data_IF_735406646031
#
_entry.id   IF_735406646031
#
_cell.length_a   1.000
_cell.length_b   1.000
_cell.length_c   1.000
_cell.angle_alpha   90.00
_cell.angle_beta   90.00
_cell.angle_gamma   90.00
#
_symmetry.space_group_name_H-M   'P 1'
#
loop_
_entity.id
_entity.type
_entity.pdbx_description
1 polymer ?
#
# COMPACT_ATOMS: atom_id res chain seq x y z
N UNK A 1 -21.81 4.77 10.83
CA UNK A 1 -20.67 3.61 10.20
C UNK A 1 -20.09 3.64 9.10
N UNK A 2 -19.33 3.64 8.73
CA UNK A 2 -18.69 3.74 7.31
C UNK A 2 -18.49 2.32 7.07
N UNK A 3 -19.54 1.52 5.57
CA UNK A 3 -19.25 -0.19 5.73
C UNK A 3 -18.16 0.17 5.11
N UNK A 4 -17.25 -1.12 6.00
CA UNK A 4 -16.46 -1.54 5.51
C UNK A 4 -16.78 -2.74 4.39
N UNK A 5 -15.74 -2.49 3.43
CA UNK A 5 -16.20 -3.18 1.85
C UNK A 5 -16.09 -4.70 2.36
N UNK A 6 -16.48 -5.33 1.70
CA UNK A 6 -16.66 -6.80 1.94
C UNK A 6 -14.91 -7.28 2.24
N UNK A 7 -14.43 -7.77 3.14
CA UNK A 7 -13.30 -8.36 3.64
C UNK A 7 -12.14 -7.37 3.57
N UNK A 8 -12.33 -6.36 3.94
CA UNK A 8 -11.18 -5.47 4.18
C UNK A 8 -10.70 -5.15 6.00
N UNK A 9 -9.54 -5.14 6.22
CA UNK A 9 -9.43 -5.39 7.89
C UNK A 9 -8.43 -4.30 7.87
N UNK A 10 -8.96 -3.39 9.22
CA UNK A 10 -8.44 -2.10 9.09
C UNK A 10 -7.78 -2.25 11.26
N UNK A 11 -6.82 -2.09 11.34
CA UNK A 11 -5.91 -2.73 13.09
C UNK A 11 -6.24 -1.00 13.55
N UNK A 12 -6.34 -0.99 14.69
CA UNK A 12 -6.66 -0.11 15.64
C UNK A 12 -5.32 1.40 15.01
N UNK A 13 -5.59 2.33 15.46
CA UNK A 13 -4.96 3.40 15.38
C UNK A 13 -4.56 3.60 14.06
N UNK A 14 -4.98 2.71 13.09
CA UNK A 14 -4.96 3.36 11.32
C UNK A 14 -5.60 4.85 11.44
N UNK A 15 -5.42 5.53 10.50
CA UNK A 15 -5.81 6.89 10.55
C UNK A 15 -5.89 6.66 8.75
N UNK A 16 -6.96 6.81 8.42
CA UNK A 16 -7.36 7.26 7.24
C UNK A 16 -8.78 8.43 6.66
N UNK A 17 -7.98 9.39 6.10
CA UNK A 17 -8.87 10.59 5.58
C UNK A 17 -9.65 10.64 4.90
N UNK A 18 -10.71 11.67 4.24
CA UNK A 18 -11.55 11.81 3.32
C UNK A 18 -10.71 11.21 2.10
N UNK A 19 -12.22 10.86 1.26
CA UNK A 19 -12.06 10.21 -0.09
C UNK A 19 -10.70 8.94 -0.38
N UNK A 20 -10.89 7.88 1.05
CA UNK A 20 -10.21 6.69 0.63
C UNK A 20 -10.84 5.57 0.12
N UNK A 21 -10.53 5.11 -1.29
CA UNK A 21 -11.20 3.95 -1.69
C UNK A 21 -9.97 2.48 -1.45
N UNK A 22 -10.96 1.70 -0.81
CA UNK A 22 -10.12 0.39 -0.24
C UNK A 22 -10.75 -1.09 -0.97
N UNK A 23 -9.73 -1.30 -1.58
CA UNK A 23 -10.44 -2.77 -2.12
C UNK A 23 -10.60 -3.82 -1.64
N UNK A 24 -11.41 -4.63 -1.38
CA UNK A 24 -11.84 -6.15 -1.00
C UNK A 24 -10.64 -7.05 -0.17
N UNK A 25 -10.82 -7.68 0.68
CA UNK A 25 -9.04 -8.55 1.12
C UNK A 25 -7.86 -7.52 1.42
N UNK A 26 -8.19 -6.24 1.28
CA UNK A 26 -7.38 -5.55 1.72
C UNK A 26 -7.24 -5.22 3.15
N UNK A 27 -5.61 -5.09 3.46
CA UNK A 27 -5.02 -5.26 5.04
C UNK A 27 -4.16 -4.29 5.41
N UNK A 28 -5.12 -3.15 6.21
CA UNK A 28 -3.73 -2.26 6.82
C UNK A 28 -3.77 -2.56 8.34
N UNK A 29 -3.00 -2.07 8.67
CA UNK A 29 -1.78 -2.62 9.85
C UNK A 29 -1.84 -1.09 10.85
N UNK A 30 -1.46 -1.39 12.05
CA UNK A 30 -1.68 -0.26 13.39
C UNK A 30 -0.70 0.88 12.60
N UNK A 31 -1.25 2.25 13.35
CA UNK A 31 -0.20 3.26 13.18
C UNK A 31 -0.20 3.97 11.35
N UNK A 32 -0.86 3.50 10.61
CA UNK A 32 -0.52 3.49 8.94
C UNK A 32 -1.56 4.80 8.72
N UNK A 33 -1.49 6.00 8.14
CA UNK A 33 -1.84 6.97 7.82
C UNK A 33 -2.25 6.82 6.45
N UNK A 34 -3.58 7.09 6.06
CA UNK A 34 -4.05 7.15 4.65
C UNK A 34 -4.43 8.22 4.25
N UNK A 35 -3.64 9.53 3.59
CA UNK A 35 -4.21 10.78 3.10
C UNK A 35 -5.47 10.75 1.88
N UNK A 36 -5.86 11.95 2.00
CA UNK A 36 -7.34 12.42 1.25
C UNK A 36 -7.07 11.59 -0.49
N UNK A 37 -7.84 11.22 -1.02
CA UNK A 37 -7.75 10.97 -2.67
C UNK A 37 -6.94 9.76 -2.76
N UNK A 38 -6.95 8.69 -1.74
CA UNK A 38 -5.97 7.67 -2.39
C UNK A 38 -7.05 6.49 -2.62
N UNK A 39 -6.49 5.92 -3.76
CA UNK A 39 -6.83 4.95 -3.94
C UNK A 39 -6.29 3.24 -3.96
N UNK A 40 -6.75 2.43 -3.25
CA UNK A 40 -6.10 1.71 -2.83
C UNK A 40 -7.03 0.26 -3.21
N UNK A 41 -6.53 -0.81 -4.05
CA UNK A 41 -7.19 -1.88 -4.80
C UNK A 41 -7.42 -3.09 -3.86
N UNK A 42 -7.71 -4.15 -4.24
CA UNK A 42 -8.14 -5.22 -3.61
C UNK A 42 -6.77 -6.24 -3.08
N UNK A 43 -6.64 -6.92 -2.17
CA UNK A 43 -5.80 -7.89 -1.55
C UNK A 43 -4.45 -7.27 -1.45
N UNK A 44 -4.80 -6.00 -0.83
CA UNK A 44 -3.07 -5.01 -0.95
C UNK A 44 -2.96 -5.31 1.17
N UNK A 45 -1.43 -5.17 1.40
CA UNK A 45 -0.97 -5.46 2.93
C UNK A 45 -0.25 -4.27 2.97
N UNK A 46 -0.81 -3.28 3.73
CA UNK A 46 -0.24 -1.93 3.93
C UNK A 46 0.08 -2.38 5.50
N UNK A 47 1.59 -1.84 5.38
CA UNK A 47 2.53 -2.55 6.83
C UNK A 47 2.22 -1.04 7.99
N UNK A 48 3.25 -1.62 9.50
CA UNK A 48 2.64 -0.57 10.21
C UNK A 48 3.60 0.41 10.05
N UNK A 49 3.00 1.73 10.68
CA UNK A 49 4.04 3.01 10.46
C UNK A 49 3.56 3.60 8.85
N UNK A 50 3.20 2.60 8.04
CA UNK A 50 3.18 3.33 6.77
C UNK A 50 2.14 4.65 6.10
N UNK A 51 2.84 5.58 5.61
CA UNK A 51 2.40 6.84 5.19
C UNK A 51 2.36 6.99 3.69
N UNK A 52 0.29 7.08 3.60
CA UNK A 52 0.39 7.24 1.91
C UNK A 52 0.14 8.77 1.72
N UNK A 53 0.43 9.25 1.12
CA UNK A 53 0.28 10.81 0.80
C UNK A 53 -0.73 10.93 0.02
N UNK A 54 -1.39 12.18 -0.54
CA UNK A 54 -2.62 12.18 -1.19
C UNK A 54 -2.71 12.18 -2.25
N UNK A 55 -3.70 11.79 -2.98
CA UNK A 55 -3.55 11.54 -4.73
C UNK A 55 -2.72 10.29 -5.36
N UNK A 56 -2.45 9.40 -4.56
CA UNK A 56 -2.21 8.20 -4.57
C UNK A 56 -2.71 6.98 -5.25
N UNK A 57 -2.46 6.00 -6.05
CA UNK A 57 -3.60 5.07 -6.76
C UNK A 57 -2.53 3.73 -6.47
N UNK A 58 -2.60 2.82 -5.76
CA UNK A 58 -2.42 1.04 -5.37
C UNK A 58 -3.21 0.35 -6.19
N UNK A 59 -1.95 -0.25 -7.10
CA UNK A 59 -3.25 -1.57 -7.34
C UNK A 59 -4.04 -2.72 -6.65
N UNK A 60 -3.58 -3.89 -7.34
CA UNK A 60 -4.42 -5.00 -6.70
C UNK A 60 -3.00 -5.79 -6.41
N UNK A 61 -3.27 -6.79 -4.95
CA UNK A 61 -2.06 -7.70 -4.82
C UNK A 61 -0.72 -6.74 -4.52
N UNK A 62 -0.81 -5.50 -3.73
CA UNK A 62 0.56 -4.92 -3.77
C UNK A 62 0.75 -4.76 -2.04
N UNK A 63 1.73 -5.46 -1.92
CA UNK A 63 2.20 -5.28 -0.42
C UNK A 63 3.26 -4.19 -0.16
N UNK A 64 3.28 -3.27 1.15
CA UNK A 64 3.51 -2.20 1.68
C UNK A 64 4.40 -2.98 3.06
N UNK A 65 5.61 -2.39 3.04
CA UNK A 65 6.27 -3.15 4.28
C UNK A 65 6.35 -2.05 5.08
N UNK A 66 6.25 -1.88 6.37
CA UNK A 66 6.42 -1.34 7.88
C UNK A 66 7.46 0.01 7.37
N UNK A 67 7.07 1.13 8.32
CA UNK A 67 8.25 2.20 7.99
C UNK A 67 8.23 2.95 6.64
N UNK A 68 7.08 2.40 5.48
CA UNK A 68 7.37 2.81 4.14
C UNK A 68 6.78 4.25 3.98
N UNK A 69 6.55 5.13 2.90
CA UNK A 69 6.59 6.23 2.50
C UNK A 69 6.20 6.49 1.46
N UNK A 70 4.81 6.44 0.59
CA UNK A 70 4.68 6.65 -0.45
C UNK A 70 3.96 8.41 -0.84
N UNK A 71 4.46 9.29 -1.75
CA UNK A 71 4.69 10.33 -1.70
C UNK A 71 3.36 10.73 -2.91
N UNK A 72 3.44 12.19 -2.97
CA UNK A 72 2.14 12.34 -3.52
C UNK A 72 2.17 12.38 -4.76
N UNK A 73 0.68 11.90 -5.70
CA UNK A 73 0.89 12.07 -6.98
C UNK A 73 1.36 10.61 -7.60
N UNK A 74 1.31 9.53 -6.68
CA UNK A 74 2.34 8.38 -6.91
C UNK A 74 1.09 7.52 -7.35
N UNK A 75 1.59 6.47 -8.54
CA UNK A 75 0.95 5.92 -9.04
C UNK A 75 1.47 4.37 -8.67
N UNK A 76 1.07 3.01 -8.26
CA UNK A 76 1.93 1.66 -8.11
C UNK A 76 0.89 0.83 -8.80
N UNK A 77 0.94 0.37 -9.91
CA UNK A 77 1.01 -0.57 -10.71
C UNK A 77 1.30 -1.94 -10.53
N UNK A 78 0.46 -2.53 -10.25
CA UNK A 78 0.82 -3.88 -10.10
C UNK A 78 1.39 -4.81 -11.40
N UNK A 79 2.48 -5.78 -10.97
CA UNK A 79 2.84 -6.50 -11.58
C UNK A 79 2.34 -7.76 -11.49
N UNK A 80 1.40 -8.04 -13.21
CA UNK A 80 1.05 -9.61 -13.17
C UNK A 80 1.98 -10.19 -13.28
N UNK A 81 2.26 -11.71 -12.66
CA UNK A 81 3.44 -12.88 -13.16
C UNK A 81 2.71 -13.69 -11.67
N UNK A 82 2.15 -14.76 -12.36
CA UNK A 82 2.00 -16.05 -11.29
C UNK A 82 1.80 -16.37 -10.25
N UNK A 83 0.72 -16.40 -9.34
CA UNK A 83 0.20 -17.39 -8.64
C UNK A 83 1.25 -18.53 -7.96
N UNK A 84 2.29 -18.53 -7.99
CA UNK A 84 3.10 -20.11 -7.35
C UNK A 84 4.59 -19.42 -6.86
N UNK A 85 4.87 -18.09 -6.59
CA UNK A 85 6.23 -17.91 -5.40
C UNK A 85 5.54 -16.78 -4.73
N UNK A 86 5.68 -16.87 -3.33
CA UNK A 86 5.80 -16.00 -2.50
C UNK A 86 7.12 -15.43 -2.48
N UNK A 87 7.89 -15.64 -2.94
CA UNK A 87 9.58 -15.07 -2.54
C UNK A 87 10.18 -14.41 -3.48
N UNK A 88 9.20 -13.61 -4.65
CA UNK A 88 9.74 -13.02 -5.90
C UNK A 88 8.77 -11.29 -5.89
N UNK A 89 8.38 -11.21 -4.90
CA UNK A 89 7.67 -9.75 -4.69
C UNK A 89 8.13 -8.83 -5.10
N UNK A 90 7.56 -8.50 -5.97
CA UNK A 90 7.86 -6.70 -6.24
C UNK A 90 8.06 -5.74 -5.25
N UNK A 91 8.63 -5.79 -3.98
CA UNK A 91 8.76 -4.93 -2.83
C UNK A 91 9.17 -3.61 -3.38
N UNK A 92 8.25 -2.66 -3.56
CA UNK A 92 8.43 -1.50 -3.52
C UNK A 92 8.68 -1.32 -2.49
N UNK A 93 9.95 -1.26 -1.82
CA UNK A 93 10.28 -1.45 -0.42
C UNK A 93 11.08 0.11 -0.72
N UNK A 94 10.16 1.63 -0.75
CA UNK A 94 11.08 2.70 -0.40
C UNK A 94 11.19 2.83 1.01
N UNK A 95 12.51 2.17 1.12
CA UNK A 95 13.70 2.33 2.09
C UNK A 95 14.40 3.96 1.39
N UNK A 96 13.46 4.93 2.26
CA UNK A 96 14.59 5.72 2.84
C UNK A 96 13.43 7.22 3.04
N UNK A 97 12.86 8.38 4.16
CA UNK A 97 12.44 9.14 4.28
C UNK A 97 13.06 10.54 3.53
N UNK A 98 13.99 10.29 2.57
CA UNK A 98 14.77 11.10 2.25
C UNK A 98 15.04 11.16 1.05
N UNK A 99 14.93 10.03 -0.05
CA UNK A 99 15.48 10.22 -0.97
C UNK A 99 14.05 9.49 -2.54
N UNK A 100 13.82 10.70 -3.44
CA UNK A 100 12.66 10.29 -4.01
C UNK A 100 12.48 8.55 -4.87
N UNK A 101 11.43 7.93 -5.09
CA UNK A 101 11.00 7.14 -5.34
C UNK A 101 12.35 6.46 -6.12
N UNK A 102 13.08 5.74 -4.85
CA UNK A 102 13.91 4.31 -4.91
C UNK A 102 12.82 3.04 -5.78
N UNK A 103 12.91 2.89 -6.91
CA UNK A 103 11.97 1.65 -8.18
C UNK A 103 13.65 0.58 -7.41
N UNK A 104 12.93 -0.11 -6.17
CA UNK A 104 13.84 -1.26 -6.33
C UNK A 104 13.83 -2.41 -6.87
N UNK A 105 14.20 -2.57 -7.91
CA UNK A 105 14.16 -3.60 -8.53
C UNK A 105 14.91 -4.58 -7.97
N UNK A 106 14.62 -5.66 -7.44
CA UNK A 106 15.75 -6.97 -6.93
C UNK A 106 16.24 -7.16 -8.17
N UNK A 107 17.37 -6.86 -8.41
CA UNK A 107 18.54 -7.21 -9.48
C UNK A 107 19.02 -8.17 -8.32
N UNK A 108 18.75 -9.50 -8.36
CA UNK A 108 19.88 -10.25 -8.01
C UNK A 108 20.56 -10.50 -8.80
N UNK A 109 21.87 -11.09 -8.73
CA UNK A 109 22.63 -12.03 -9.76
C UNK A 109 22.49 -13.30 -10.37
#
# INVERSE_FOLDING_TARGET
MKESPQNCRIDNYAIIDENVEIGCGTKIFQFARIHSNVIIGGNCSIGQYVIIERNVKIGNNVKIEDDARIEENVKIAMSSADEQNLDDEEILSIKDPYTGFSKSKNIKP
#
